data_IF_543024005986
#
_entry.id   IF_543024005986
#
_cell.length_a   1.000
_cell.length_b   1.000
_cell.length_c   1.000
_cell.angle_alpha   90.00
_cell.angle_beta   90.00
_cell.angle_gamma   90.00
#
_symmetry.space_group_name_H-M   'P 1'
#
loop_
_entity.id
_entity.type
_entity.pdbx_description
1 polymer ?
#
# COMPACT_ATOMS: atom_id res chain seq x y z
N UNK A 1 6.16 -2.82 -9.93
CA UNK A 1 7.12 -1.40 -9.69
C UNK A 1 6.42 -0.29 -8.66
N UNK A 2 7.27 -0.79 -7.76
CA UNK A 2 6.73 0.75 -6.52
C UNK A 2 7.31 2.11 -6.92
N UNK A 3 6.08 2.99 -7.42
CA UNK A 3 6.49 4.70 -7.42
C UNK A 3 6.85 4.98 -6.11
N UNK A 4 8.29 5.70 -6.06
CA UNK A 4 7.95 6.09 -4.84
C UNK A 4 8.00 7.52 -5.14
N UNK A 5 7.30 8.42 -4.86
CA UNK A 5 7.35 9.98 -5.15
C UNK A 5 7.78 10.82 -3.51
N UNK A 6 8.78 11.59 -3.42
CA UNK A 6 9.16 11.97 -2.13
C UNK A 6 9.62 13.79 -2.61
N UNK A 7 8.28 14.69 -1.92
CA UNK A 7 8.16 15.91 -1.82
C UNK A 7 7.66 15.97 -0.28
N UNK A 8 9.16 16.49 0.29
CA UNK A 8 8.96 16.86 1.64
C UNK A 8 8.94 15.81 2.34
N UNK A 9 9.62 14.75 2.89
CA UNK A 9 10.17 13.91 3.89
C UNK A 9 8.81 13.04 4.40
N UNK A 10 7.96 13.32 3.23
CA UNK A 10 6.79 11.78 3.21
C UNK A 10 6.79 11.04 1.90
N UNK A 11 7.48 9.63 2.34
CA UNK A 11 7.47 8.40 1.38
C UNK A 11 5.68 7.61 1.62
N UNK A 12 5.29 7.93 0.53
CA UNK A 12 4.11 6.81 0.20
C UNK A 12 4.33 5.72 -0.49
N UNK A 13 4.02 4.78 -0.23
CA UNK A 13 3.93 3.60 -1.43
C UNK A 13 3.02 2.70 -1.07
N UNK A 14 2.40 2.53 -2.38
CA UNK A 14 0.89 0.98 -2.56
C UNK A 14 1.58 0.05 -2.16
N UNK A 15 1.10 -0.74 -1.16
CA UNK A 15 1.74 -2.02 -1.04
C UNK A 15 0.27 -3.25 -0.98
N UNK A 16 0.52 -4.14 -1.95
CA UNK A 16 -0.75 -5.24 -2.02
C UNK A 16 -0.12 -6.28 -0.69
N UNK A 17 -1.17 -6.57 0.17
CA UNK A 17 -1.27 -7.07 1.42
C UNK A 17 -1.52 -8.75 0.86
N UNK A 18 -0.63 -9.89 0.14
CA UNK A 18 -0.21 -10.74 -0.31
C UNK A 18 -0.71 -11.92 0.71
N UNK A 19 -0.95 -11.33 1.92
CA UNK A 19 -0.83 -12.76 3.12
C UNK A 19 -2.71 -13.03 3.51
N UNK A 20 -3.32 -12.20 3.05
CA UNK A 20 -5.29 -12.31 3.06
C UNK A 20 -5.32 -12.05 1.65
N UNK A 21 -5.40 -13.22 0.93
CA UNK A 21 -6.75 -13.49 0.21
C UNK A 21 -7.85 -12.97 0.51
N UNK A 22 -8.77 -12.31 0.25
CA UNK A 22 -10.09 -11.42 0.51
C UNK A 22 -10.59 -12.44 -1.10
N UNK A 23 -12.15 -12.52 -0.84
CA UNK A 23 -12.80 -13.42 -2.41
C UNK A 23 -12.83 -12.57 -3.18
N UNK A 24 -12.57 -11.07 -3.28
CA UNK A 24 -12.20 -10.17 -4.29
C UNK A 24 -10.40 -9.96 -4.83
N UNK A 25 -9.76 -10.87 -3.84
CA UNK A 25 -8.44 -10.61 -4.28
C UNK A 25 -8.10 -10.01 -3.10
N UNK A 26 -6.53 -9.28 -3.59
CA UNK A 26 -5.31 -8.86 -2.04
C UNK A 26 -5.38 -7.06 -1.95
N UNK A 27 -5.91 -7.06 -0.53
CA UNK A 27 -6.32 -5.91 -0.11
C UNK A 27 -5.03 -4.65 -0.26
N UNK A 28 -5.55 -3.52 -1.12
CA UNK A 28 -4.16 -2.17 -1.36
C UNK A 28 -4.43 -1.59 0.51
N UNK A 29 -2.71 -1.40 0.38
CA UNK A 29 -2.75 -0.46 1.82
C UNK A 29 -1.63 0.60 0.92
N UNK A 30 -2.05 1.81 1.89
CA UNK A 30 -1.16 2.80 1.66
C UNK A 30 -0.12 2.86 3.08
N UNK A 31 1.21 2.64 2.54
CA UNK A 31 1.98 2.68 3.49
C UNK A 31 2.83 4.27 3.52
N UNK A 32 2.36 5.07 4.58
CA UNK A 32 2.76 6.59 4.66
C UNK A 32 4.73 6.42 5.55
N UNK A 33 5.26 6.64 5.01
CA UNK A 33 6.68 6.69 6.00
C UNK A 33 6.61 8.41 5.98
N UNK A 34 6.91 8.65 7.76
CA UNK A 34 6.99 10.36 8.13
C UNK A 34 7.76 10.61 9.21
N UNK A 35 8.64 11.04 9.56
CA UNK A 35 9.45 11.18 10.44
C UNK A 35 9.85 9.89 11.11
N UNK A 36 10.12 8.91 10.08
CA UNK A 36 11.04 7.71 10.73
C UNK A 36 9.36 6.85 10.96
N UNK A 37 8.54 6.93 11.12
CA UNK A 37 7.04 6.39 11.51
C UNK A 37 6.19 6.02 10.38
N UNK A 38 6.35 4.67 10.67
CA UNK A 38 5.47 3.51 9.28
C UNK A 38 4.09 3.54 10.13
N UNK A 39 2.96 4.46 9.29
CA UNK A 39 1.51 3.72 8.99
C UNK A 39 1.25 3.44 7.58
N UNK A 40 -0.03 2.25 7.97
CA UNK A 40 -0.67 1.66 6.89
C UNK A 40 -2.20 2.36 7.29
N UNK A 41 -2.35 2.35 6.18
CA UNK A 41 -3.98 2.58 6.07
C UNK A 41 -4.79 2.04 5.11
N UNK A 42 -5.82 1.21 5.45
CA UNK A 42 -6.48 0.46 4.32
C UNK A 42 -7.14 1.77 3.39
N UNK A 43 -7.16 1.07 2.13
CA UNK A 43 -7.98 1.94 1.05
C UNK A 43 -9.19 0.95 0.79
N UNK A 44 -10.10 0.08 0.83
CA UNK A 44 -11.21 -0.49 0.99
C UNK A 44 -11.41 -1.48 0.00
N UNK A 45 -10.45 -1.23 -0.79
CA UNK A 45 -9.93 -1.97 -2.40
C UNK A 45 -8.91 -3.42 -2.37
N UNK A 46 -9.60 -4.10 -3.16
CA UNK A 46 -8.71 -5.41 -3.79
C UNK A 46 -8.24 -5.13 -4.88
N UNK A 47 -7.07 -5.89 -5.19
CA UNK A 47 -6.88 -6.22 -6.53
C UNK A 47 -6.51 -7.58 -7.05
N UNK A 48 -7.02 -8.41 -7.62
CA UNK A 48 -6.58 -9.60 -8.10
C UNK A 48 -5.20 -9.21 -8.25
N UNK A 49 -4.09 -10.87 -8.72
CA UNK A 49 -2.89 -11.09 -9.44
C UNK A 49 -2.85 -10.82 -10.67
N UNK A 50 -4.18 -11.02 -10.99
CA UNK A 50 -4.66 -11.32 -13.34
C UNK A 50 -4.82 -10.08 -13.66
N UNK A 51 -4.45 -8.79 -13.63
CA UNK A 51 -4.27 -7.71 -14.35
C UNK A 51 -2.79 -7.85 -14.68
#
# INVERSE_FOLDING_TARGET
MIKLCSTIQITVSSILDDRRVTATGYPVKIRVTYKRMRKYYSTGKSLSLEE
#
